data_IF_168150793913
#
_entry.id   IF_168150793913
#
_cell.length_a   1.000
_cell.length_b   1.000
_cell.length_c   1.000
_cell.angle_alpha   90.00
_cell.angle_beta   90.00
_cell.angle_gamma   90.00
#
_symmetry.space_group_name_H-M   'P 1'
#
loop_
_entity.id
_entity.type
_entity.pdbx_description
1 polymer ?
#
# COMPACT_ATOMS: atom_id res chain seq x y z
N UNK A 1 4.16 -21.96 18.66
CA UNK A 1 3.53 -23.75 19.20
C UNK A 1 3.79 -24.03 18.12
N UNK A 2 4.43 -23.95 16.61
CA UNK A 2 4.93 -25.14 15.90
C UNK A 2 6.60 -25.86 15.80
N UNK A 3 6.99 -24.68 16.71
CA UNK A 3 8.39 -25.31 17.04
C UNK A 3 8.58 -26.58 17.56
N UNK A 4 7.68 -26.60 18.92
CA UNK A 4 7.85 -27.75 19.45
C UNK A 4 7.52 -28.87 19.03
N UNK A 5 6.78 -29.42 17.69
CA UNK A 5 6.69 -30.11 16.97
C UNK A 5 7.22 -31.14 16.53
N UNK A 6 8.22 -32.19 16.68
CA UNK A 6 8.95 -33.02 16.14
C UNK A 6 8.22 -33.82 14.91
N UNK A 7 8.30 -33.68 13.79
CA UNK A 7 7.39 -34.57 12.85
C UNK A 7 8.88 -35.42 11.92
N UNK A 8 8.69 -37.09 12.08
CA UNK A 8 9.74 -37.66 11.14
C UNK A 8 11.05 -37.22 11.45
N UNK A 9 11.29 -37.46 13.13
CA UNK A 9 12.81 -36.83 13.27
C UNK A 9 13.36 -35.71 13.24
N UNK A 10 12.80 -34.90 12.64
CA UNK A 10 13.60 -33.66 12.23
C UNK A 10 13.11 -32.59 13.40
N UNK A 11 13.95 -31.70 14.05
CA UNK A 11 13.74 -30.45 14.43
C UNK A 11 12.25 -29.62 14.25
N UNK A 12 12.12 -29.32 13.14
CA UNK A 12 11.00 -28.87 12.53
C UNK A 12 10.17 -29.44 11.74
N UNK A 13 8.61 -29.48 12.20
CA UNK A 13 7.93 -29.92 11.26
C UNK A 13 7.00 -29.19 10.41
N UNK A 14 8.08 -29.22 9.15
CA UNK A 14 6.98 -28.42 7.60
C UNK A 14 6.25 -28.85 7.28
N UNK A 15 5.43 -30.63 7.14
CA UNK A 15 4.69 -31.03 6.53
C UNK A 15 3.37 -30.55 7.65
N UNK A 16 3.19 -30.14 8.54
CA UNK A 16 2.43 -29.90 9.45
C UNK A 16 1.80 -28.03 9.14
N UNK A 17 2.86 -27.31 9.22
CA UNK A 17 3.12 -26.04 9.13
C UNK A 17 2.54 -25.58 6.93
N UNK A 18 3.00 -26.56 6.65
CA UNK A 18 2.22 -26.15 4.77
C UNK A 18 0.72 -27.15 4.26
N UNK A 19 0.58 -28.29 5.63
CA UNK A 19 -0.27 -29.12 5.44
C UNK A 19 -1.24 -28.33 5.95
N UNK A 20 -1.52 -28.02 6.65
CA UNK A 20 -3.15 -27.16 7.25
C UNK A 20 -3.33 -26.04 6.66
N UNK A 21 -2.34 -24.70 6.20
CA UNK A 21 -3.06 -23.83 5.12
C UNK A 21 -3.58 -24.93 3.45
N UNK A 22 -2.48 -25.77 3.19
CA UNK A 22 -2.88 -26.17 2.17
C UNK A 22 -4.21 -27.19 2.10
N UNK A 23 -4.88 -28.02 3.45
CA UNK A 23 -6.29 -28.47 3.98
C UNK A 23 -7.24 -27.47 3.58
N UNK A 24 -7.02 -26.63 4.63
CA UNK A 24 -7.88 -24.91 4.17
C UNK A 24 -8.05 -24.58 2.77
N UNK A 25 -7.07 -23.92 2.18
CA UNK A 25 -7.33 -23.98 1.08
C UNK A 25 -7.91 -24.54 -0.12
N UNK A 26 -7.95 -26.29 0.71
CA UNK A 26 -8.93 -27.26 -0.35
C UNK A 26 -10.35 -26.97 -0.15
N UNK A 27 -10.87 -26.39 0.95
CA UNK A 27 -11.62 -26.55 1.45
C UNK A 27 -12.21 -25.16 1.42
N UNK A 28 -11.56 -24.29 1.28
CA UNK A 28 -12.05 -22.97 0.60
C UNK A 28 -12.30 -22.81 -0.60
N UNK A 29 -11.74 -23.68 -1.58
CA UNK A 29 -12.22 -24.25 -3.02
C UNK A 29 -13.06 -24.36 -3.16
N UNK A 30 -13.48 -25.75 -2.60
CA UNK A 30 -14.95 -26.25 -1.96
C UNK A 30 -15.81 -25.64 -2.16
N UNK A 31 -15.45 -24.73 -0.87
CA UNK A 31 -16.85 -24.29 -0.78
C UNK A 31 -17.61 -22.82 -1.97
N UNK A 32 -16.48 -22.60 -2.83
CA UNK A 32 -16.13 -21.61 -3.71
C UNK A 32 -17.05 -22.36 -4.37
N UNK A 33 -16.91 -23.04 -5.23
CA UNK A 33 -17.84 -24.05 -6.05
C UNK A 33 -18.91 -24.25 -5.92
N UNK A 34 -19.15 -24.90 -4.59
CA UNK A 34 -20.46 -25.40 -4.41
C UNK A 34 -21.54 -23.53 -4.30
N UNK A 35 -20.91 -22.47 -3.83
CA UNK A 35 -21.51 -21.47 -4.13
C UNK A 35 -21.77 -20.31 -5.42
N UNK A 36 -20.82 -20.73 -6.14
CA UNK A 36 -20.86 -20.90 -7.82
C UNK A 36 -22.21 -20.38 -7.99
N UNK A 37 -23.65 -21.01 -8.05
CA UNK A 37 -24.62 -21.52 -8.17
C UNK A 37 -25.08 -20.00 -7.75
N UNK A 38 -25.21 -19.20 -6.72
CA UNK A 38 -25.43 -18.45 -6.42
C UNK A 38 -24.85 -16.73 -6.86
N UNK A 39 -23.52 -16.90 -7.53
CA UNK A 39 -23.20 -16.07 -8.11
C UNK A 39 -23.34 -15.48 -9.78
N UNK A 40 -24.33 -14.05 -10.07
CA UNK A 40 -24.69 -13.54 -11.19
C UNK A 40 -23.14 -13.26 -11.66
N UNK A 41 -22.45 -13.61 -12.39
CA UNK A 41 -21.49 -13.47 -13.77
C UNK A 41 -22.36 -12.64 -14.58
N UNK A 42 -21.63 -11.02 -14.78
CA UNK A 42 -21.61 -10.38 -15.43
C UNK A 42 -20.69 -10.23 -16.77
N UNK A 43 -20.85 -10.33 -18.04
CA UNK A 43 -20.27 -10.73 -19.16
C UNK A 43 -19.38 -9.70 -19.49
N UNK A 44 -17.94 -9.66 -19.92
CA UNK A 44 -16.79 -8.67 -19.65
C UNK A 44 -17.27 -8.26 -20.72
N UNK A 45 -17.35 -6.93 -20.93
CA UNK A 45 -17.43 -5.82 -21.81
C UNK A 45 -16.25 -5.74 -22.40
N UNK A 46 -15.58 -6.14 -23.57
CA UNK A 46 -14.00 -6.22 -23.91
C UNK A 46 -12.96 -6.21 -23.38
N UNK A 47 -11.65 -6.15 -23.63
CA UNK A 47 -10.72 -5.94 -22.67
C UNK A 47 -9.80 -4.93 -22.57
N UNK A 48 -10.66 -3.80 -21.78
CA UNK A 48 -10.48 -2.60 -21.24
C UNK A 48 -9.09 -1.97 -20.56
N UNK A 49 -8.59 -3.07 -20.57
CA UNK A 49 -7.16 -3.01 -20.02
C UNK A 49 -6.12 -2.86 -21.58
N UNK A 50 -6.28 -3.37 -22.56
CA UNK A 50 -5.71 -3.62 -23.75
C UNK A 50 -6.40 -2.63 -24.09
N UNK A 51 -7.58 -1.96 -24.53
CA UNK A 51 -7.92 -0.52 -25.00
C UNK A 51 -7.10 0.41 -24.22
N UNK A 52 -7.24 0.60 -23.06
CA UNK A 52 -6.69 1.65 -22.77
C UNK A 52 -5.10 2.27 -23.02
N UNK A 53 -4.30 1.07 -22.78
CA UNK A 53 -3.02 1.00 -23.61
C UNK A 53 -2.96 1.28 -24.75
N UNK A 54 -3.89 0.73 -25.77
CA UNK A 54 -4.11 0.94 -26.84
C UNK A 54 -4.05 2.68 -27.22
N UNK A 55 -4.75 2.95 -26.55
CA UNK A 55 -5.26 4.11 -26.54
C UNK A 55 -4.44 5.04 -26.00
N UNK A 56 -3.62 5.04 -25.39
CA UNK A 56 -2.49 5.69 -24.78
C UNK A 56 -1.54 5.85 -25.80
N UNK A 57 -1.13 4.44 -26.37
CA UNK A 57 -0.44 4.21 -27.44
C UNK A 57 -0.50 4.68 -28.64
N UNK A 58 -1.83 5.01 -29.31
CA UNK A 58 -2.37 5.83 -29.85
C UNK A 58 -2.27 7.29 -30.08
N UNK A 59 -2.79 8.35 -28.86
CA UNK A 59 -2.35 9.29 -28.67
C UNK A 59 -0.64 9.42 -28.45
N UNK A 60 0.10 9.15 -27.88
CA UNK A 60 1.39 8.86 -28.08
C UNK A 60 2.64 8.78 -29.14
N UNK A 61 2.07 7.88 -30.39
CA UNK A 61 2.56 7.64 -31.40
C UNK A 61 1.89 9.35 -32.65
N UNK A 62 0.93 9.21 -32.55
CA UNK A 62 0.44 10.62 -32.91
C UNK A 62 0.28 11.83 -32.36
N UNK A 63 1.75 12.35 -31.40
CA UNK A 63 2.17 13.50 -30.36
C UNK A 63 2.45 14.71 -31.76
N UNK A 64 3.09 14.38 -32.73
CA UNK A 64 3.41 15.17 -33.49
C UNK A 64 2.49 15.12 -34.65
N UNK A 65 1.53 15.17 -34.85
CA UNK A 65 0.23 15.68 -35.04
C UNK A 65 -0.31 16.53 -34.96
N UNK A 66 -0.44 17.97 -35.97
CA UNK A 66 -0.98 19.01 -35.89
C UNK A 66 -2.36 19.17 -35.47
N UNK A 67 -3.20 18.00 -35.08
CA UNK A 67 -4.48 17.90 -35.07
C UNK A 67 -4.60 18.36 -33.58
N UNK A 68 -5.53 19.47 -32.91
CA UNK A 68 -5.72 20.18 -31.76
C UNK A 68 -7.86 19.76 -31.46
N UNK A 69 -8.12 19.00 -30.80
CA UNK A 69 -9.43 18.70 -30.26
C UNK A 69 -10.15 20.26 -29.79
N UNK A 70 -11.39 19.63 -30.11
CA UNK A 70 -12.19 20.68 -30.17
C UNK A 70 -12.76 20.88 -28.37
N UNK A 71 -12.85 19.22 -27.96
CA UNK A 71 -13.25 19.15 -26.33
C UNK A 71 -11.94 19.70 -25.85
N UNK A 72 -11.00 19.56 -25.49
CA UNK A 72 -9.94 19.91 -24.82
C UNK A 72 -10.24 21.80 -24.04
N UNK A 73 -10.26 21.02 -23.04
CA UNK A 73 -10.18 21.95 -21.87
C UNK A 73 -8.84 23.04 -21.67
N UNK A 74 -8.35 24.30 -21.13
CA UNK A 74 -7.18 24.90 -21.16
C UNK A 74 -6.47 24.33 -20.02
N UNK A 75 -6.88 24.03 -18.93
CA UNK A 75 -6.83 23.35 -17.69
C UNK A 75 -6.08 22.11 -17.84
N UNK A 76 -5.86 21.36 -19.34
CA UNK A 76 -5.53 20.11 -19.25
C UNK A 76 -4.98 19.85 -20.44
N UNK A 77 -4.37 21.21 -20.38
CA UNK A 77 -3.00 21.65 -22.05
C UNK A 77 -1.97 20.09 -21.48
N UNK A 78 -1.59 20.10 -20.33
CA UNK A 78 -0.94 19.08 -20.62
C UNK A 78 -1.19 16.93 -20.73
N UNK A 79 -2.03 17.23 -20.87
CA UNK A 79 -2.76 15.97 -21.83
C UNK A 79 -3.68 16.09 -22.89
N UNK A 80 -2.76 17.21 -23.85
CA UNK A 80 -3.21 17.64 -25.04
C UNK A 80 -2.67 16.70 -25.70
N UNK A 81 -1.92 16.16 -25.76
CA UNK A 81 -1.07 14.45 -26.69
C UNK A 81 -2.38 13.23 -26.85
N UNK A 82 -2.75 13.11 -25.67
CA UNK A 82 -4.10 12.25 -25.06
C UNK A 82 -5.22 12.30 -26.26
N UNK A 83 -5.94 13.66 -26.21
CA UNK A 83 -6.77 13.77 -27.42
C UNK A 83 -6.78 13.42 -28.93
N UNK A 84 -5.63 13.23 -28.88
CA UNK A 84 -5.16 12.78 -30.63
C UNK A 84 -5.54 11.59 -30.49
N UNK A 85 -5.87 10.37 -29.60
CA UNK A 85 -6.17 9.23 -30.47
C UNK A 85 -8.11 9.47 -30.92
N UNK A 86 -8.55 10.46 -30.68
CA UNK A 86 -9.80 11.00 -31.53
C UNK A 86 -9.35 10.39 -33.09
N UNK A 87 -8.08 11.04 -33.23
CA UNK A 87 -8.29 10.08 -34.85
C UNK A 87 -8.20 8.71 -35.21
N UNK A 88 -8.69 8.03 -34.11
CA UNK A 88 -8.99 7.03 -34.34
C UNK A 88 -10.68 6.45 -34.25
N UNK A 89 -11.43 6.15 -35.14
CA UNK A 89 -12.92 5.93 -34.83
C UNK A 89 -13.47 5.04 -33.75
N UNK A 90 -12.55 4.19 -33.11
CA UNK A 90 -12.32 3.13 -31.86
C UNK A 90 -12.63 3.98 -30.84
N UNK A 91 -11.67 4.97 -30.65
CA UNK A 91 -12.24 6.04 -29.42
C UNK A 91 -13.19 6.95 -29.37
N UNK A 92 -14.41 6.79 -28.37
CA UNK A 92 -15.09 7.90 -27.78
C UNK A 92 -14.11 9.10 -27.05
N UNK A 93 -14.78 10.01 -27.18
CA UNK A 93 -14.24 11.44 -26.58
C UNK A 93 -14.63 10.77 -25.05
N UNK A 94 -15.81 10.42 -24.22
CA UNK A 94 -15.66 9.87 -22.98
C UNK A 94 -14.80 9.15 -22.56
N UNK A 95 -14.47 8.19 -23.90
CA UNK A 95 -13.23 6.94 -23.13
C UNK A 95 -11.74 7.47 -23.07
N UNK A 96 -11.74 8.80 -23.77
CA UNK A 96 -10.46 9.44 -23.76
C UNK A 96 -10.07 10.08 -22.59
N UNK A 97 -11.20 10.63 -21.99
CA UNK A 97 -11.69 11.72 -20.72
C UNK A 97 -11.34 10.32 -19.52
N UNK A 98 -11.88 9.08 -19.63
CA UNK A 98 -11.93 8.55 -18.71
C UNK A 98 -10.11 7.96 -18.36
N UNK A 99 -9.78 7.85 -19.47
CA UNK A 99 -8.09 7.32 -19.76
C UNK A 99 -7.24 8.50 -19.26
N UNK A 100 -7.87 10.02 -19.19
CA UNK A 100 -7.19 10.68 -18.73
C UNK A 100 -7.02 10.89 -17.08
N UNK A 101 -8.42 10.48 -17.13
CA UNK A 101 -8.62 10.97 -15.32
C UNK A 101 -8.19 9.45 -14.74
N UNK A 102 -7.73 8.42 -14.97
CA UNK A 102 -7.08 6.94 -14.85
C UNK A 102 -5.24 7.97 -14.55
N UNK A 103 -4.64 8.67 -15.90
CA UNK A 103 -3.96 9.32 -15.67
C UNK A 103 -3.46 10.14 -14.95
N UNK A 104 -3.98 10.96 -14.32
CA UNK A 104 -3.83 11.84 -13.18
C UNK A 104 -4.16 11.67 -12.09
N UNK A 105 -5.07 10.40 -11.67
CA UNK A 105 -5.02 9.73 -10.13
C UNK A 105 -3.59 8.88 -10.20
N UNK A 106 -3.38 8.46 -11.26
CA UNK A 106 -1.98 7.34 -11.28
C UNK A 106 -0.95 8.64 -11.34
N UNK A 107 -0.71 9.45 -11.17
CA UNK A 107 0.20 10.69 -10.96
C UNK A 107 0.60 10.89 -9.05
N UNK A 108 -0.48 10.44 -8.81
CA UNK A 108 -1.09 11.14 -7.95
C UNK A 108 -0.16 9.87 -6.27
N UNK A 109 -0.41 8.78 -7.40
CA UNK A 109 -0.28 7.10 -6.78
C UNK A 109 1.86 7.22 -7.00
N UNK A 110 2.32 7.82 -7.58
CA UNK A 110 3.48 8.09 -7.84
C UNK A 110 4.62 8.01 -6.46
N UNK A 111 3.99 8.91 -5.65
CA UNK A 111 4.59 8.03 -3.84
C UNK A 111 4.38 7.22 -3.27
N UNK A 112 3.40 6.26 -3.36
CA UNK A 112 3.08 5.29 -2.56
C UNK A 112 3.56 4.09 -2.66
N UNK A 113 4.71 3.91 -3.66
CA UNK A 113 5.67 2.52 -3.61
C UNK A 113 6.62 3.26 -2.28
N UNK A 114 7.00 4.37 -1.97
CA UNK A 114 7.80 4.64 -1.14
C UNK A 114 6.82 3.95 0.55
N UNK A 115 5.98 4.31 0.84
CA UNK A 115 4.53 3.82 1.73
C UNK A 115 4.78 2.43 1.81
N UNK A 116 4.72 2.11 0.60
CA UNK A 116 4.54 0.15 0.75
C UNK A 116 5.85 -0.63 0.99
N UNK A 117 6.88 0.48 0.33
CA UNK A 117 8.52 -0.34 0.65
C UNK A 117 8.77 0.07 2.31
N UNK A 118 8.49 0.83 3.11
CA UNK A 118 8.53 1.05 4.21
C UNK A 118 7.38 0.17 5.71
N UNK A 119 6.21 -0.45 4.51
CA UNK A 119 5.05 -0.66 5.66
C UNK A 119 5.39 -2.32 5.44
N UNK A 120 5.80 -3.40 4.25
CA UNK A 120 6.40 -4.42 4.56
C UNK A 120 7.67 -4.73 4.74
N UNK A 121 8.91 -3.90 5.12
CA UNK A 121 9.81 -4.26 6.54
C UNK A 121 9.12 -5.11 7.90
N UNK A 122 8.05 -4.58 7.91
CA UNK A 122 7.38 -5.69 9.36
C UNK A 122 7.95 -6.85 9.07
N UNK A 123 7.76 -7.55 8.05
CA UNK A 123 8.47 -8.92 8.20
C UNK A 123 9.78 -8.88 7.89
N UNK A 124 10.44 -8.47 7.61
CA UNK A 124 11.86 -8.72 7.53
C UNK A 124 13.13 -8.09 8.26
N UNK A 125 13.22 -6.17 8.71
CA UNK A 125 14.31 -6.07 9.34
C UNK A 125 13.60 -5.65 10.81
N UNK A 126 11.93 -5.73 11.22
CA UNK A 126 11.72 -5.75 12.58
C UNK A 126 11.68 -6.85 12.63
N UNK A 127 11.54 -7.99 12.10
CA UNK A 127 11.14 -9.60 12.32
C UNK A 127 12.64 -9.92 12.92
N UNK A 128 14.20 -9.56 12.16
CA UNK A 128 15.56 -9.56 12.61
C UNK A 128 15.54 -8.72 14.10
N UNK A 129 14.94 -7.79 14.01
CA UNK A 129 15.08 -6.54 15.23
C UNK A 129 13.97 -7.99 16.36
N UNK A 130 13.13 -7.96 16.52
CA UNK A 130 12.66 -9.50 17.21
C UNK A 130 13.35 -10.13 17.22
N UNK A 131 14.16 -11.04 16.72
CA UNK A 131 15.52 -11.86 17.24
C UNK A 131 16.11 -11.87 18.05
N UNK A 132 16.91 -10.23 18.27
CA UNK A 132 17.92 -9.61 19.41
C UNK A 132 16.95 -9.86 20.96
N UNK A 133 15.45 -9.95 20.55
CA UNK A 133 14.81 -9.45 21.80
C UNK A 133 14.13 -10.28 22.31
N UNK A 134 13.74 -10.41 24.11
CA UNK A 134 13.42 -10.91 24.39
C UNK A 134 12.19 -11.18 24.52
N UNK A 135 11.31 -12.92 24.27
CA UNK A 135 10.01 -13.11 24.16
C UNK A 135 9.73 -13.75 25.40
N UNK A 136 10.07 -13.88 26.50
CA UNK A 136 9.27 -14.55 27.43
C UNK A 136 8.59 -13.79 28.37
N UNK A 137 7.26 -14.29 27.92
CA UNK A 137 6.34 -13.42 28.52
C UNK A 137 5.89 -14.09 29.71
N UNK A 138 5.92 -15.34 29.99
CA UNK A 138 5.62 -16.11 31.33
C UNK A 138 6.91 -17.31 31.63
N UNK A 139 7.01 -17.37 32.36
CA UNK A 139 8.28 -18.67 32.59
C UNK A 139 8.20 -20.07 31.79
N UNK A 140 6.58 -20.12 31.23
CA UNK A 140 6.58 -21.16 30.38
C UNK A 140 6.07 -20.90 28.96
N UNK A 141 5.63 -19.64 28.46
CA UNK A 141 5.19 -18.94 27.66
C UNK A 141 6.09 -18.02 26.52
N UNK A 142 6.56 -18.20 25.46
CA UNK A 142 7.79 -17.52 24.86
C UNK A 142 6.89 -17.56 23.30
N UNK A 143 7.06 -15.83 23.44
CA UNK A 143 6.60 -15.58 22.04
C UNK A 143 7.46 -15.27 21.28
N UNK A 144 8.06 -16.02 19.66
CA UNK A 144 8.64 -16.05 18.66
C UNK A 144 8.67 -15.19 18.19
N UNK A 145 9.80 -14.62 17.60
CA UNK A 145 9.88 -13.29 16.82
C UNK A 145 8.91 -13.36 15.67
N UNK A 146 8.72 -14.70 14.83
CA UNK A 146 7.80 -14.48 13.84
C UNK A 146 6.33 -14.23 14.34
N UNK A 147 6.33 -14.27 15.51
CA UNK A 147 4.52 -13.99 15.69
C UNK A 147 4.60 -12.70 16.26
N UNK A 148 5.50 -12.07 16.06
CA UNK A 148 5.39 -10.40 16.39
C UNK A 148 4.45 -9.50 15.31
N UNK A 149 3.85 -10.51 14.52
CA UNK A 149 3.00 -10.02 13.42
C UNK A 149 2.17 -9.61 14.06
N UNK A 150 1.27 -10.63 14.82
CA UNK A 150 -0.03 -10.33 15.60
C UNK A 150 -0.17 -9.01 16.51
N UNK A 151 0.77 -7.99 16.75
CA UNK A 151 0.61 -6.86 17.33
C UNK A 151 -0.18 -5.86 15.77
N UNK A 152 0.54 -6.32 14.71
CA UNK A 152 -0.30 -5.57 13.80
C UNK A 152 -1.66 -6.05 13.53
N UNK A 153 -2.41 -7.25 13.18
CA UNK A 153 -3.21 -7.67 12.99
C UNK A 153 -4.86 -7.36 14.42
N UNK A 154 -3.86 -7.70 15.33
CA UNK A 154 -4.76 -6.96 16.50
C UNK A 154 -4.81 -5.42 16.39
N UNK A 155 -4.22 -5.21 16.53
CA UNK A 155 -4.59 -3.30 16.08
C UNK A 155 -4.99 -2.50 15.14
N UNK A 156 -4.95 -3.06 13.97
CA UNK A 156 -5.96 -3.52 12.52
C UNK A 156 -7.50 -3.79 13.06
N UNK A 157 -7.40 -4.54 13.67
CA UNK A 157 -8.89 -5.07 14.42
C UNK A 157 -9.92 -4.04 15.22
N UNK A 158 -8.30 -3.33 16.52
CA UNK A 158 -8.63 -2.93 17.76
C UNK A 158 -9.24 -1.14 16.82
N UNK A 159 -8.50 -0.77 16.07
CA UNK A 159 -8.17 0.74 16.03
C UNK A 159 -9.19 0.97 14.50
N UNK A 160 -9.19 0.21 13.45
CA UNK A 160 -10.45 0.25 12.70
C UNK A 160 -11.53 1.31 13.04
N UNK A 161 -12.59 0.22 14.15
CA UNK A 161 -13.71 0.59 14.64
C UNK A 161 -13.40 2.19 15.66
N UNK A 162 -12.44 2.29 16.17
CA UNK A 162 -12.10 3.34 16.92
C UNK A 162 -11.81 4.64 15.72
N UNK A 163 -10.80 4.61 14.34
CA UNK A 163 -10.73 5.15 13.69
C UNK A 163 -12.45 5.73 12.88
N UNK A 164 -13.03 5.02 12.63
CA UNK A 164 -13.93 5.02 11.98
C UNK A 164 -15.27 5.62 12.51
N UNK A 165 -15.38 5.16 14.59
CA UNK A 165 -16.58 5.66 15.30
C UNK A 165 -16.31 7.02 15.96
N UNK A 166 -14.70 7.36 16.24
CA UNK A 166 -14.39 8.28 17.20
C UNK A 166 -13.07 9.04 16.62
N UNK A 167 -12.11 8.90 15.78
CA UNK A 167 -10.91 9.87 15.48
C UNK A 167 -11.73 10.46 14.10
N UNK A 168 -11.96 10.21 13.08
CA UNK A 168 -12.68 10.39 11.91
C UNK A 168 -13.52 11.83 12.50
N UNK A 169 -15.02 11.27 13.07
CA UNK A 169 -15.84 12.13 13.25
C UNK A 169 -15.43 13.16 14.35
N UNK A 170 -14.42 13.11 15.04
CA UNK A 170 -13.57 14.20 15.60
C UNK A 170 -13.05 15.29 14.83
N UNK A 171 -12.56 14.92 13.42
CA UNK A 171 -11.09 15.17 12.84
C UNK A 171 -12.73 16.56 11.93
N UNK A 172 -13.32 15.61 11.40
CA UNK A 172 -14.47 16.55 10.70
C UNK A 172 -15.13 17.39 11.38
N UNK A 173 -15.25 17.49 13.25
CA UNK A 173 -16.05 18.31 13.77
C UNK A 173 -15.07 19.22 14.02
N UNK A 174 -13.57 19.22 14.02
CA UNK A 174 -12.65 20.33 14.37
C UNK A 174 -12.15 20.96 13.52
N UNK A 175 -13.02 20.15 11.70
CA UNK A 175 -12.45 20.53 10.61
C UNK A 175 -10.85 20.63 10.58
N UNK A 176 -10.50 19.90 10.86
CA UNK A 176 -9.01 19.44 10.63
C UNK A 176 -8.82 17.76 9.70
N UNK A 177 -7.71 17.91 9.38
CA UNK A 177 -7.85 17.02 8.40
C UNK A 177 -9.01 16.27 7.14
N UNK A 178 -9.53 17.10 7.08
CA UNK A 178 -11.07 16.64 6.19
C UNK A 178 -10.51 16.18 5.13
N UNK A 179 -9.76 16.49 3.88
CA UNK A 179 -9.21 16.00 2.98
C UNK A 179 -8.81 14.64 2.79
N UNK A 180 -9.04 13.72 2.06
CA UNK A 180 -8.35 12.58 1.70
C UNK A 180 -6.87 12.38 1.55
N UNK A 181 -6.64 13.29 0.82
CA UNK A 181 -5.03 13.43 0.78
C UNK A 181 -4.47 14.04 1.72
N UNK A 182 -4.67 15.08 2.68
CA UNK A 182 -4.37 15.25 4.09
C UNK A 182 -4.20 13.54 5.04
N UNK A 183 -5.13 13.10 4.87
CA UNK A 183 -5.58 11.93 5.59
C UNK A 183 -4.04 10.60 5.37
N UNK A 184 -3.92 10.73 4.05
CA UNK A 184 -3.17 10.13 3.05
C UNK A 184 -1.71 10.22 3.81
N UNK A 185 -1.21 11.78 3.48
CA UNK A 185 -0.04 12.45 3.99
C UNK A 185 0.42 11.95 5.59
N UNK A 186 -0.86 12.19 6.33
CA UNK A 186 -0.79 12.11 7.61
C UNK A 186 -0.38 10.55 8.01
N UNK A 187 -0.83 9.58 7.38
CA UNK A 187 -0.92 7.80 7.41
C UNK A 187 0.72 8.06 7.31
N UNK A 188 1.42 8.55 6.30
CA UNK A 188 2.63 8.64 5.90
C UNK A 188 3.42 9.01 7.08
N UNK A 189 3.15 10.53 7.96
CA UNK A 189 3.72 10.78 8.68
C UNK A 189 3.97 9.70 9.94
N UNK A 190 2.68 9.02 9.84
CA UNK A 190 2.75 8.01 11.33
C UNK A 190 3.91 6.89 10.66
N UNK A 191 3.89 6.47 9.90
CA UNK A 191 5.06 5.74 9.33
C UNK A 191 6.45 5.61 9.59
N UNK A 192 6.54 7.49 8.86
CA UNK A 192 8.09 7.81 9.47
C UNK A 192 7.93 7.75 10.94
N UNK A 193 6.98 8.23 11.75
CA UNK A 193 7.52 8.00 13.19
C UNK A 193 7.73 7.05 13.83
N UNK A 194 6.64 5.33 13.03
CA UNK A 194 7.63 4.44 13.14
C UNK A 194 8.84 4.32 12.96
N UNK A 195 9.07 4.36 11.95
CA UNK A 195 10.87 4.25 12.07
C UNK A 195 11.61 4.71 12.30
N UNK A 196 11.54 5.74 13.10
CA UNK A 196 12.51 7.05 13.99
C UNK A 196 12.27 6.23 15.22
N UNK A 197 11.06 5.41 16.04
CA UNK A 197 10.72 4.71 17.05
C UNK A 197 11.62 2.91 17.24
N UNK A 198 11.90 2.72 15.61
CA UNK A 198 12.53 1.33 15.38
C UNK A 198 13.74 1.68 15.82
N UNK A 199 14.32 2.76 14.85
CA UNK A 199 15.77 3.30 14.88
C UNK A 199 16.17 3.59 16.26
N UNK A 200 15.52 4.27 17.16
CA UNK A 200 15.86 4.17 18.43
C UNK A 200 15.90 2.81 18.75
N UNK A 201 15.15 2.36 18.49
CA UNK A 201 15.31 0.50 19.70
C UNK A 201 16.40 0.05 19.11
N UNK A 202 16.67 0.05 17.98
CA UNK A 202 18.37 -0.55 17.67
C UNK A 202 19.31 0.04 18.17
N UNK A 203 19.19 1.02 18.04
CA UNK A 203 20.35 1.83 19.30
C UNK A 203 20.65 1.44 20.25
N UNK A 204 18.98 0.95 21.20
CA UNK A 204 19.27 0.86 22.79
C UNK A 204 19.64 -0.65 22.25
N UNK A 205 19.02 -1.43 21.58
CA UNK A 205 19.50 -3.04 21.31
C UNK A 205 21.20 -3.17 21.22
N UNK A 206 21.87 -2.52 20.22
CA UNK A 206 23.03 -2.54 20.14
C UNK A 206 23.91 -2.10 21.32
N UNK A 207 23.47 -1.32 22.64
CA UNK A 207 23.92 -1.19 24.07
C UNK A 207 23.88 -2.28 24.81
N UNK A 208 23.09 -2.89 24.57
CA UNK A 208 22.40 -3.54 25.68
C UNK A 208 22.64 -5.13 25.34
N UNK A 209 22.98 -6.54 26.38
CA UNK A 209 23.49 -7.63 25.94
C UNK A 209 22.58 -8.42 24.95
N UNK A 210 22.65 -8.96 24.58
CA UNK A 210 21.20 -9.82 23.36
C UNK A 210 20.47 -10.41 24.33
N UNK A 211 19.06 -10.52 23.87
CA UNK A 211 17.73 -10.91 24.92
C UNK A 211 17.43 -10.18 26.39
N UNK A 212 18.24 -8.90 26.43
CA UNK A 212 18.08 -8.08 27.47
C UNK A 212 16.39 -7.50 27.38
N UNK A 213 16.57 -6.93 26.31
CA UNK A 213 15.48 -5.97 26.17
C UNK A 213 14.00 -6.59 25.74
N UNK A 214 12.82 -6.75 26.68
CA UNK A 214 11.17 -7.41 26.43
C UNK A 214 10.93 -7.01 24.91
N UNK A 215 10.48 -8.28 23.78
CA UNK A 215 9.61 -7.63 22.75
C UNK A 215 8.31 -6.75 22.73
N UNK A 216 7.89 -6.61 23.90
CA UNK A 216 7.17 -5.18 24.12
C UNK A 216 7.31 -4.34 23.95
N UNK A 217 8.18 -4.07 23.70
CA UNK A 217 8.77 -2.33 22.74
C UNK A 217 8.54 -1.98 21.76
N UNK A 218 8.05 -3.07 20.68
CA UNK A 218 8.05 -3.39 19.44
C UNK A 218 6.53 -2.66 19.29
N UNK A 219 5.75 -2.77 20.34
CA UNK A 219 4.21 -2.06 20.71
C UNK A 219 4.47 -0.61 19.85
N UNK A 220 5.25 -0.21 20.54
CA UNK A 220 4.90 1.55 20.21
C UNK A 220 5.09 1.85 18.65
N UNK A 221 5.87 1.00 17.58
CA UNK A 221 6.36 1.09 16.42
C UNK A 221 5.54 0.29 15.96
N UNK A 222 4.69 -1.18 16.04
CA UNK A 222 3.30 -1.76 15.54
C UNK A 222 1.90 -0.44 15.44
N UNK A 223 2.25 0.33 16.49
CA UNK A 223 0.84 0.80 17.03
C UNK A 223 1.13 2.09 15.49
N UNK A 224 2.23 2.89 15.96
CA UNK A 224 2.23 3.98 14.50
C UNK A 224 2.38 3.33 13.39
N UNK A 225 2.77 2.52 13.12
CA UNK A 225 2.66 1.76 11.45
C UNK A 225 1.12 1.59 11.51
N UNK A 226 0.33 0.84 12.55
CA UNK A 226 -1.29 0.49 12.05
C UNK A 226 -1.90 1.63 12.38
N UNK A 227 -1.30 2.77 13.19
CA UNK A 227 -2.12 4.07 12.63
C UNK A 227 -1.98 4.82 11.09
N UNK A 228 -0.58 4.54 10.87
CA UNK A 228 -0.31 5.05 9.24
C UNK A 228 -0.92 3.87 8.06
N UNK A 229 -1.21 2.67 8.36
CA UNK A 229 -1.99 1.84 7.54
C UNK A 229 -3.20 2.14 7.32
N UNK A 230 -4.05 2.81 8.43
CA UNK A 230 -5.51 2.85 8.31
C UNK A 230 -5.82 4.06 7.39
N UNK A 231 -4.78 5.39 8.06
CA UNK A 231 -4.83 6.50 7.26
C UNK A 231 -4.12 6.52 5.54
N UNK A 232 -3.22 6.16 5.44
CA UNK A 232 -2.97 6.06 4.03
C UNK A 232 -3.58 4.85 3.37
N UNK A 233 -3.25 3.24 3.65
CA UNK A 233 -3.72 2.44 2.92
C UNK A 233 -4.82 2.39 2.20
N UNK A 234 -6.11 2.20 3.65
CA UNK A 234 -7.30 2.47 3.38
C UNK A 234 -7.86 3.80 2.65
N UNK A 235 -7.55 4.48 2.85
CA UNK A 235 -7.64 6.02 2.38
C UNK A 235 -7.66 6.09 1.13
N UNK A 236 -6.29 5.67 1.06
CA UNK A 236 -5.44 5.95 -0.80
C UNK A 236 -6.23 4.90 -1.22
N UNK A 237 -7.13 3.74 -0.95
CA UNK A 237 -7.18 2.91 -2.05
C UNK A 237 -9.28 3.59 -2.38
N UNK A 238 -9.42 3.96 -1.59
CA UNK A 238 -10.92 4.41 -1.41
C UNK A 238 -10.95 6.04 -2.48
N UNK A 239 -9.83 6.47 -2.39
CA UNK A 239 -9.69 8.04 -2.56
C UNK A 239 -9.74 7.39 -4.16
N UNK A 240 -8.68 6.18 -4.81
CA UNK A 240 -8.43 6.13 -5.73
C UNK A 240 -9.84 5.47 -6.53
N UNK A 241 -10.23 4.67 -5.68
CA UNK A 241 -11.64 4.20 -6.62
C UNK A 241 -12.67 5.31 -6.73
N UNK A 242 -12.69 6.29 -5.65
CA UNK A 242 -14.03 7.21 -6.23
C UNK A 242 -13.38 8.26 -7.51
N UNK A 243 -12.06 8.06 -7.78
CA UNK A 243 -11.76 9.09 -8.78
C UNK A 243 -11.40 8.32 -9.67
N UNK A 244 -11.61 6.58 -9.96
CA UNK A 244 -11.37 6.25 -10.98
C UNK A 244 -13.63 6.25 -11.51
N UNK A 245 -13.08 6.33 -13.44
CA UNK A 245 -13.81 6.08 -13.65
C UNK A 245 -14.72 4.42 -13.94
N UNK A 246 -16.17 4.10 -13.55
CA UNK A 246 -16.71 3.55 -13.77
C UNK A 246 -16.21 2.34 -14.33
N UNK A 247 -15.97 2.41 -15.81
CA UNK A 247 -15.45 1.64 -16.27
C UNK A 247 -13.72 1.19 -16.15
N UNK A 248 -13.27 2.01 -15.46
CA UNK A 248 -11.94 2.19 -15.34
C UNK A 248 -11.34 1.33 -14.39
N UNK A 249 -11.96 0.69 -13.27
CA UNK A 249 -12.15 0.41 -11.75
C UNK A 249 -10.93 -0.51 -11.95
N UNK A 250 -10.88 -1.29 -12.56
CA UNK A 250 -10.15 -2.78 -13.18
C UNK A 250 -8.50 -2.40 -13.13
N UNK A 251 -8.32 -1.34 -13.83
CA UNK A 251 -6.68 -0.87 -14.64
C UNK A 251 -6.61 0.04 -13.20
N UNK A 252 -7.20 0.69 -13.03
CA UNK A 252 -6.54 1.53 -11.39
C UNK A 252 -6.24 0.75 -10.40
N UNK A 253 -7.09 -0.28 -9.90
CA UNK A 253 -6.95 -1.36 -8.87
C UNK A 253 -5.37 -2.17 -9.78
N UNK A 254 -5.01 -2.30 -10.95
CA UNK A 254 -3.88 -3.08 -11.09
C UNK A 254 -2.52 -2.21 -11.01
N UNK A 255 -2.84 -0.89 -11.79
CA UNK A 255 -1.70 0.43 -11.14
C UNK A 255 -1.56 0.66 -9.71
N UNK A 256 -2.77 0.46 -8.86
CA UNK A 256 -2.58 0.66 -7.10
C UNK A 256 -1.98 -1.03 -6.81
N UNK A 257 -1.58 -2.39 -7.14
CA UNK A 257 -1.20 -2.70 -7.24
C UNK A 257 0.29 -3.12 -7.60
N UNK A 258 0.47 -2.21 -8.69
CA UNK A 258 1.63 -2.21 -9.32
C UNK A 258 2.63 -1.03 -8.56
N UNK A 259 1.72 -0.26 -7.65
CA UNK A 259 2.59 0.42 -6.17
C UNK A 259 3.34 -0.33 -5.26
N UNK A 260 2.30 -1.27 -5.25
CA UNK A 260 2.86 -2.34 -4.14
C UNK A 260 4.02 -3.36 -4.28
N UNK A 261 4.22 -3.51 -6.11
CA UNK A 261 5.36 -4.22 -6.56
C UNK A 261 6.24 -3.76 -6.52
N UNK A 262 6.28 -2.20 -6.82
CA UNK A 262 7.31 -1.17 -6.72
C UNK A 262 7.93 -1.08 -5.38
N UNK A 263 7.33 -0.90 -4.43
CA UNK A 263 7.73 -0.64 -3.25
C UNK A 263 8.23 -1.56 -2.73
N UNK A 264 8.38 -3.30 -2.56
CA UNK A 264 8.72 -3.77 -2.61
C UNK A 264 10.62 -4.15 -3.48
N UNK A 265 10.15 -3.29 -4.93
CA UNK A 265 11.65 -3.81 -5.31
C UNK A 265 12.77 -2.26 -5.23
N UNK A 266 11.42 -1.29 -4.42
CA UNK A 266 12.58 -0.02 -3.39
C UNK A 266 13.30 -0.87 -2.36
N UNK A 267 12.77 -2.01 -1.55
CA UNK A 267 12.78 -2.29 -0.56
C UNK A 267 14.28 -3.22 -0.97
N UNK A 268 13.88 -4.29 -1.73
CA UNK A 268 15.02 -5.15 -2.43
C UNK A 268 16.55 -4.29 -2.70
N UNK A 269 16.18 -3.18 -3.66
CA UNK A 269 17.30 -2.41 -3.62
C UNK A 269 18.21 -1.66 -2.33
N UNK A 270 17.35 -0.83 -1.83
CA UNK A 270 17.54 -0.10 -0.39
C UNK A 270 18.28 -1.11 0.57
N UNK A 271 17.82 -2.44 0.91
CA UNK A 271 18.32 -3.32 1.33
C UNK A 271 19.84 -3.39 1.01
N UNK A 272 19.72 -4.10 -0.26
CA UNK A 272 21.23 -4.57 -1.03
C UNK A 272 22.93 -3.40 -0.85
N UNK A 273 21.96 -2.12 -0.84
CA UNK A 273 22.89 -0.89 -0.87
C UNK A 273 23.37 -0.88 0.73
N UNK A 274 22.03 -0.80 1.38
CA UNK A 274 22.38 -0.06 2.73
C UNK A 274 23.17 -1.26 3.65
N UNK A 275 22.65 -2.44 3.72
CA UNK A 275 23.77 -3.54 4.36
C UNK A 275 25.15 -3.21 4.36
N UNK A 276 26.00 -2.65 3.66
CA UNK A 276 27.41 -2.78 3.48
C UNK A 276 27.76 -1.28 3.95
N UNK A 277 26.31 -0.63 4.01
CA UNK A 277 26.85 0.96 3.95
C UNK A 277 26.63 1.44 5.59
N UNK A 278 25.52 1.25 5.85
CA UNK A 278 24.91 2.13 7.19
C UNK A 278 24.62 0.83 8.25
N UNK A 279 24.87 1.40 9.09
CA UNK A 279 23.92 0.22 10.32
C UNK A 279 22.31 0.69 10.54
N UNK A 280 21.95 -0.23 11.14
CA UNK A 280 20.25 -1.06 11.20
C UNK A 280 19.22 0.82 11.51
N UNK A 281 20.00 1.15 12.63
CA UNK A 281 19.72 2.29 12.92
C UNK A 281 19.46 3.54 12.35
N UNK A 282 21.03 3.26 11.29
CA UNK A 282 20.71 4.43 10.59
C UNK A 282 19.56 4.34 9.19
N UNK A 283 19.61 3.24 8.90
CA UNK A 283 18.58 2.73 7.61
C UNK A 283 17.42 3.18 8.22
N UNK A 284 16.94 2.87 9.34
CA UNK A 284 15.71 3.66 9.65
C UNK A 284 15.19 4.61 9.90
N UNK A 285 16.40 5.66 10.45
CA UNK A 285 16.30 6.91 10.06
C UNK A 285 15.99 7.59 8.64
N UNK A 286 16.82 6.96 7.68
CA UNK A 286 17.00 7.16 6.12
C UNK A 286 15.61 6.99 5.72
N UNK A 287 15.12 6.08 6.09
CA UNK A 287 14.11 5.81 5.60
C UNK A 287 13.00 6.60 6.24
N UNK A 288 12.74 6.87 7.37
CA UNK A 288 12.23 8.19 8.33
C UNK A 288 12.36 9.18 6.97
N UNK A 289 12.89 9.91 7.10
CA UNK A 289 13.59 11.05 6.29
C UNK A 289 13.31 10.91 4.98
N UNK A 290 12.91 9.89 4.15
CA UNK A 290 12.10 9.50 3.00
C UNK A 290 11.40 9.59 2.91
N UNK A 291 10.56 9.07 3.77
CA UNK A 291 8.95 9.14 3.66
C UNK A 291 8.09 10.45 4.06
N UNK A 292 9.31 11.14 5.42
CA UNK A 292 8.66 12.66 5.41
C UNK A 292 8.69 13.60 4.24
N UNK A 293 10.13 12.82 3.15
CA UNK A 293 9.94 14.28 1.92
C UNK A 293 9.36 13.41 0.99
N UNK A 294 8.59 12.62 0.71
CA UNK A 294 7.60 11.70 0.00
C UNK A 294 5.81 11.98 0.57
N UNK A 295 5.95 12.18 1.35
CA UNK A 295 4.75 12.88 1.97
C UNK A 295 4.54 14.40 1.65
N UNK A 296 5.60 15.05 1.44
CA UNK A 296 5.62 16.54 1.05
C UNK A 296 5.44 16.37 -0.42
N UNK A 297 6.40 16.08 -1.26
CA UNK A 297 5.90 15.70 -2.63
C UNK A 297 4.39 15.10 -2.79
N UNK A 298 3.84 14.53 -2.04
CA UNK A 298 2.49 14.19 -2.34
C UNK A 298 1.38 14.97 -2.32
N UNK A 299 1.83 15.90 -0.58
CA UNK A 299 0.86 17.27 -0.71
C UNK A 299 1.03 18.67 -2.02
N UNK A 300 2.23 18.70 -2.29
CA UNK A 300 2.72 19.32 -3.33
C UNK A 300 1.91 19.18 -4.79
N UNK A 301 1.66 17.72 -5.02
CA UNK A 301 1.14 16.93 -6.06
C UNK A 301 -0.43 17.07 -5.54
N UNK A 302 -1.01 17.03 -4.60
CA UNK A 302 -2.44 17.39 -4.20
C UNK A 302 -3.06 18.74 -4.49
N UNK A 303 -2.13 19.45 -4.18
CA UNK A 303 -2.29 20.99 -4.33
C UNK A 303 -2.99 21.00 -5.90
N UNK A 304 -2.41 21.10 -6.79
CA UNK A 304 -2.63 21.47 -8.50
C UNK A 304 -3.72 19.91 -8.47
N UNK A 305 -4.38 18.91 -8.08
CA UNK A 305 -5.18 17.61 -8.12
C UNK A 305 -6.39 18.61 -8.35
N UNK A 306 -7.51 18.22 -9.44
CA UNK A 306 -8.71 18.83 -9.65
C UNK A 306 -9.19 16.82 -9.89
N UNK A 307 -10.10 16.73 -8.71
CA UNK A 307 -11.12 15.80 -8.51
C UNK A 307 -12.15 15.60 -10.13
N UNK A 308 -11.97 14.47 -10.86
CA UNK A 308 -12.92 13.65 -11.59
C UNK A 308 -14.15 13.98 -11.54
N UNK A 309 -14.74 14.58 -12.41
CA UNK A 309 -16.38 15.19 -12.58
C UNK A 309 -16.58 14.40 -14.19
N UNK A 310 -17.64 13.35 -14.14
CA UNK A 310 -18.02 12.91 -15.54
C UNK A 310 -18.77 14.02 -16.13
N UNK A 311 -18.68 14.47 -17.10
CA UNK A 311 -19.09 14.88 -18.14
C UNK A 311 -20.46 14.74 -17.94
N UNK A 312 -21.86 15.30 -17.37
CA UNK A 312 -23.48 14.94 -17.51
C UNK A 312 -23.62 15.28 -18.96
N UNK A 313 -24.28 14.17 -19.81
CA UNK A 313 -24.42 14.04 -21.11
C UNK A 313 -26.28 14.60 -20.92
#
# INVERSE_FOLDING_TARGET
>A
MLRNVHCYGSDHCFPLAFGVPSILMVLAVMFFLVGKSFYKRRIPESNIVYNFFNCLWVGFKNRKNPYKSEHLDASDSNYSWLYKAELNPKYDVNFIEDVMAVLKVSVLMIPFPIFWSLYDQQGSQWLIQATKMNGAITESFTLLPDQTSIFNAFFVLFLIPVFNKLIYPVFDRCGILTKPLSKIACGGMFLALAFVIAGILEIVLDRFPNKSIHMAWLIPQYFCLTCGEIMFSITSLQFVFTEAPEKMKTVVQALYLLTTAFGNFIDIMIMGIFDSLFSRAMESFVFSAIMFMDMLILLYLARNYKHYRPRKN
#
